data_IF_623951652231
#
_entry.id   IF_623951652231
#
_cell.length_a   1.000
_cell.length_b   1.000
_cell.length_c   1.000
_cell.angle_alpha   90.00
_cell.angle_beta   90.00
_cell.angle_gamma   90.00
#
_symmetry.space_group_name_H-M   'P 1'
#
loop_
_entity.id
_entity.type
_entity.pdbx_description
1 polymer ?
#
# COMPACT_ATOMS: atom_id res chain seq x y z
N UNK A 1 -6.25 20.55 30.02
CA UNK A 1 -5.73 20.94 29.00
C UNK A 1 -5.71 20.06 27.90
N UNK A 2 -6.04 19.63 27.11
CA UNK A 2 -6.20 18.20 26.53
C UNK A 2 -4.71 18.49 25.32
N UNK A 3 -4.16 17.57 24.79
CA UNK A 3 -2.43 17.72 24.58
C UNK A 3 -3.51 16.62 23.17
N UNK A 4 -4.09 17.11 22.59
CA UNK A 4 -4.31 16.51 20.69
C UNK A 4 -2.92 16.40 20.40
N UNK A 5 -2.35 15.38 20.77
CA UNK A 5 -1.24 14.31 19.96
C UNK A 5 -1.34 14.56 19.00
N UNK A 6 -0.59 15.27 17.96
CA UNK A 6 -0.83 15.75 16.61
C UNK A 6 -0.58 14.11 15.68
N UNK A 7 -1.56 13.68 15.42
CA UNK A 7 -1.49 12.29 15.09
C UNK A 7 -0.74 12.41 13.56
N UNK A 8 0.06 11.95 13.74
CA UNK A 8 1.68 11.57 12.71
C UNK A 8 0.94 10.86 11.56
N UNK A 9 0.98 11.93 10.51
CA UNK A 9 0.24 11.20 9.21
C UNK A 9 1.25 10.41 8.89
N UNK A 10 1.28 9.30 7.57
CA UNK A 10 2.00 8.96 6.61
C UNK A 10 2.50 9.81 6.01
N UNK A 11 3.89 9.49 5.92
CA UNK A 11 4.60 10.76 4.84
C UNK A 11 4.50 10.02 3.36
N UNK A 12 4.76 10.54 2.10
CA UNK A 12 5.12 10.08 1.32
C UNK A 12 6.01 8.96 0.82
N UNK A 13 7.57 9.40 1.38
CA UNK A 13 8.01 8.05 0.97
C UNK A 13 7.54 6.92 1.77
N UNK A 14 6.97 6.86 3.46
CA UNK A 14 6.70 5.44 3.79
C UNK A 14 5.79 4.76 2.89
N UNK A 15 4.39 5.78 2.11
CA UNK A 15 3.32 5.46 1.85
C UNK A 15 4.37 4.51 0.08
N UNK A 16 5.58 5.47 -0.71
CA UNK A 16 5.80 4.88 -1.63
C UNK A 16 6.57 3.75 -1.62
N UNK A 17 7.22 3.11 -0.38
CA UNK A 17 7.97 1.90 0.17
C UNK A 17 6.56 1.22 0.51
N UNK A 18 5.96 1.43 1.62
CA UNK A 18 4.49 0.62 1.25
C UNK A 18 3.49 -0.24 -0.49
N UNK A 19 3.62 0.94 -1.09
CA UNK A 19 2.93 0.87 -2.61
C UNK A 19 4.25 -0.55 -2.96
N UNK A 20 5.43 -0.11 -2.90
CA UNK A 20 6.15 -1.69 -3.46
C UNK A 20 6.30 -2.83 -2.90
N UNK A 21 6.31 -2.88 -2.30
CA UNK A 21 5.77 -4.27 -1.33
C UNK A 21 4.31 -4.70 -1.89
N UNK A 22 3.38 -3.79 -1.43
CA UNK A 22 2.14 -4.62 -1.87
C UNK A 22 2.01 -4.83 -3.15
N UNK A 23 2.60 -3.91 -4.17
CA UNK A 23 2.70 -4.08 -5.68
C UNK A 23 3.99 -5.71 -5.60
N UNK A 24 4.83 -6.19 -5.07
CA UNK A 24 5.37 -7.13 -4.95
C UNK A 24 4.41 -8.09 -4.73
N UNK A 25 4.14 -8.16 -3.44
CA UNK A 25 3.26 -9.12 -2.97
C UNK A 25 1.96 -9.61 -4.18
N UNK A 26 1.32 -8.58 -4.81
CA UNK A 26 0.38 -8.91 -5.75
C UNK A 26 0.76 -9.70 -7.05
N UNK A 27 2.19 -9.32 -7.26
CA UNK A 27 2.49 -10.27 -8.61
C UNK A 27 2.99 -11.37 -8.55
N UNK A 28 3.39 -11.43 -7.11
CA UNK A 28 4.10 -13.05 -6.28
C UNK A 28 2.89 -13.68 -5.99
N UNK A 29 1.39 -13.22 -5.64
CA UNK A 29 0.07 -14.13 -5.26
C UNK A 29 -0.72 -13.64 -6.57
N UNK A 30 -1.09 -14.61 -7.35
CA UNK A 30 -1.85 -13.79 -8.62
C UNK A 30 -3.32 -13.95 -8.22
N UNK A 31 -3.25 -15.28 -7.93
CA UNK A 31 -4.34 -16.13 -6.78
C UNK A 31 -5.48 -15.37 -5.93
N UNK A 32 -4.92 -14.36 -5.16
CA UNK A 32 -5.33 -13.85 -4.19
C UNK A 32 -6.15 -12.58 -4.88
N UNK A 33 -7.71 -12.81 -3.88
CA UNK A 33 -8.33 -12.13 -4.37
C UNK A 33 -8.33 -10.28 -3.63
N UNK A 34 -9.09 -9.09 -3.86
CA UNK A 34 -9.29 -7.74 -3.64
C UNK A 34 -9.26 -7.39 -1.70
N UNK A 35 -10.59 -8.58 -1.21
CA UNK A 35 -10.10 -8.84 0.49
C UNK A 35 -8.78 -8.70 0.28
N UNK A 36 -8.29 -10.04 0.36
CA UNK A 36 -6.54 -10.23 0.79
C UNK A 36 -5.58 -8.86 0.58
N UNK A 37 -5.93 -8.66 -0.60
CA UNK A 37 -4.84 -7.88 -1.23
C UNK A 37 -5.10 -6.17 -0.58
N UNK A 38 -6.51 -6.00 0.15
CA UNK A 38 -6.92 -4.75 1.10
C UNK A 38 -6.27 -5.02 2.72
N UNK A 39 -6.27 -6.23 2.67
CA UNK A 39 -5.93 -6.55 4.17
C UNK A 39 -4.37 -6.56 3.90
N UNK A 40 -3.36 -7.09 3.30
CA UNK A 40 -2.28 -6.43 3.07
C UNK A 40 -1.54 -5.21 3.28
N UNK A 41 -2.63 -4.39 2.63
CA UNK A 41 -2.44 -3.03 2.29
C UNK A 41 -2.39 -2.24 3.53
N UNK A 42 -3.53 -2.54 4.30
CA UNK A 42 -3.73 -2.09 5.84
C UNK A 42 -2.57 -2.85 7.11
N UNK A 43 -2.43 -3.92 6.86
CA UNK A 43 -0.90 -4.11 7.75
C UNK A 43 0.11 -4.05 7.61
N UNK A 44 0.14 -3.85 5.96
CA UNK A 44 1.83 -3.05 5.34
C UNK A 44 1.59 -1.71 5.95
N UNK A 45 0.91 -0.84 6.13
CA UNK A 45 0.57 0.39 6.60
C UNK A 45 0.61 1.05 8.09
N UNK A 46 0.41 -0.30 8.50
CA UNK A 46 0.02 -0.21 10.01
C UNK A 46 1.42 -0.52 10.53
N UNK A 47 2.19 -1.68 9.88
CA UNK A 47 3.25 -2.28 10.42
C UNK A 47 4.51 -0.70 10.35
N UNK A 48 4.36 -0.68 8.78
CA UNK A 48 5.43 0.49 8.60
C UNK A 48 5.38 1.89 9.01
N UNK A 49 4.26 2.31 9.06
CA UNK A 49 3.80 3.72 9.94
C UNK A 49 3.08 3.64 11.27
N UNK A 50 3.97 2.95 11.78
CA UNK A 50 3.84 3.10 13.73
C UNK A 50 3.62 4.66 13.85
N UNK A 51 1.96 4.14 14.82
CA UNK A 51 1.78 6.17 15.46
C UNK A 51 1.25 6.69 14.78
N UNK A 52 1.34 6.32 13.18
CA UNK A 52 0.47 7.20 12.27
C UNK A 52 -0.78 7.41 12.07
N UNK A 53 -1.63 8.05 11.38
CA UNK A 53 -3.37 7.61 11.65
C UNK A 53 -3.20 7.23 9.83
N UNK A 54 -3.55 6.24 9.76
CA UNK A 54 -3.82 5.17 8.30
C UNK A 54 -4.92 5.49 7.97
N UNK A 55 -5.11 5.95 6.84
CA UNK A 55 -6.94 6.38 6.11
C UNK A 55 -6.94 5.61 4.92
N UNK A 56 -8.83 5.29 4.64
CA UNK A 56 -9.24 4.59 3.81
C UNK A 56 -9.17 4.60 2.83
N UNK A 57 -8.47 5.85 2.55
CA UNK A 57 -7.73 6.28 0.76
C UNK A 57 -6.71 5.94 0.61
N UNK A 58 -5.56 5.87 2.02
CA UNK A 58 -4.44 5.29 1.55
C UNK A 58 -4.49 3.71 1.70
N UNK A 59 -5.15 3.34 2.14
CA UNK A 59 -5.37 1.76 2.23
C UNK A 59 -6.01 1.17 0.54
N UNK A 60 -7.03 2.49 0.15
CA UNK A 60 -7.77 2.04 -1.05
C UNK A 60 -6.64 2.31 -2.31
N UNK A 61 -5.72 3.38 -2.41
CA UNK A 61 -4.73 3.61 -3.43
C UNK A 61 -4.13 2.19 -3.18
N UNK A 62 -3.09 1.89 -2.52
CA UNK A 62 -2.28 0.84 -2.59
C UNK A 62 -3.31 -0.37 -2.96
N UNK A 63 -4.38 -0.58 -2.50
CA UNK A 63 -5.04 -1.92 -2.80
C UNK A 63 -5.15 -1.59 -4.70
N UNK A 64 -5.73 -0.43 -5.10
CA UNK A 64 -5.87 -0.56 -6.27
C UNK A 64 -4.32 -0.79 -7.16
N UNK A 65 -3.50 -0.38 -6.33
CA UNK A 65 -2.04 -0.47 -7.27
C UNK A 65 -1.32 -2.03 -7.35
N UNK A 66 -1.79 -2.61 -6.29
CA UNK A 66 -1.91 -4.29 -5.87
C UNK A 66 -2.91 -5.07 -6.95
N UNK A 67 -3.56 -4.63 -7.15
CA UNK A 67 -5.05 -5.14 -8.06
C UNK A 67 -4.54 -4.87 -9.35
N UNK A 68 -3.82 -3.88 -9.77
CA UNK A 68 -3.29 -3.14 -11.34
C UNK A 68 -2.05 -4.50 -11.13
N UNK A 69 -1.12 -4.42 -10.38
CA UNK A 69 0.29 -5.07 -10.37
C UNK A 69 -0.37 -6.77 -10.47
N UNK A 70 -1.61 -7.29 -9.94
CA UNK A 70 -1.51 -8.78 -10.06
C UNK A 70 -1.35 -9.34 -11.27
N UNK A 71 -0.57 -10.39 -11.31
CA UNK A 71 0.31 -11.04 -12.22
C UNK A 71 0.94 -10.65 -13.66
N UNK A 72 1.22 -9.48 -13.45
CA UNK A 72 1.95 -8.46 -14.29
C UNK A 72 3.61 -8.73 -13.94
N UNK A 73 4.33 -8.35 -15.02
CA UNK A 73 5.70 -8.71 -15.02
C UNK A 73 6.27 -7.43 -14.36
N UNK A 74 7.07 -7.07 -13.69
CA UNK A 74 7.95 -5.50 -13.40
C UNK A 74 8.05 -4.87 -14.38
N UNK A 75 8.06 -5.23 -15.57
CA UNK A 75 8.81 -4.94 -16.84
C UNK A 75 7.76 -3.88 -17.12
N UNK A 76 6.04 -4.81 -17.09
CA UNK A 76 4.69 -3.99 -17.16
C UNK A 76 4.53 -2.96 -16.55
N UNK A 77 4.41 -3.57 -15.24
CA UNK A 77 3.96 -2.52 -14.40
C UNK A 77 4.84 -0.96 -14.17
N UNK A 78 6.29 -0.89 -14.62
CA UNK A 78 7.12 0.08 -15.15
C UNK A 78 6.09 0.74 -16.24
N UNK A 79 6.17 0.60 -16.86
CA UNK A 79 5.89 0.76 -18.29
C UNK A 79 3.95 1.34 -17.85
N UNK A 80 3.09 0.83 -16.89
CA UNK A 80 1.76 1.30 -16.72
C UNK A 80 1.59 2.60 -15.59
N UNK A 81 3.18 2.88 -15.24
CA UNK A 81 2.46 4.03 -14.35
C UNK A 81 2.96 3.42 -12.87
N UNK A 82 2.61 2.05 -12.60
CA UNK A 82 2.48 1.05 -11.02
C UNK A 82 3.41 1.41 -10.43
N UNK A 83 4.89 1.31 -10.64
CA UNK A 83 6.54 1.65 -10.07
C UNK A 83 6.71 2.65 -10.78
N UNK A 84 7.47 3.41 -10.13
CA UNK A 84 8.10 4.71 -10.67
C UNK A 84 9.07 4.97 -9.74
#
# INVERSE_FOLDING_TARGET
MEEEAMALSVSAFEFDIAKSIIVEAATSNPDKDTSWLRSQAQMTLEVMCSGAKVTEEQIYALTTAAIKARGRTTATLVCFGVLS
#
